data_IF_579764178171
#
_entry.id   IF_579764178171
#
_cell.length_a   1.000
_cell.length_b   1.000
_cell.length_c   1.000
_cell.angle_alpha   90.00
_cell.angle_beta   90.00
_cell.angle_gamma   90.00
#
_symmetry.space_group_name_H-M   'P 1'
#
loop_
_entity.id
_entity.type
_entity.pdbx_description
1 polymer ?
#
# COMPACT_ATOMS: atom_id res chain seq x y z
N UNK A 1 5.10 -22.30 -10.06
CA UNK A 1 4.03 -22.26 -8.86
C UNK A 1 3.07 -21.67 -9.21
N UNK A 2 1.88 -22.41 -9.50
CA UNK A 2 0.49 -21.79 -9.74
C UNK A 2 -0.07 -20.95 -8.82
N UNK A 3 0.01 -19.56 -9.43
CA UNK A 3 -0.76 -18.67 -8.26
C UNK A 3 -2.23 -19.08 -8.19
N UNK A 4 -2.47 -19.78 -6.93
CA UNK A 4 -3.83 -19.77 -6.38
C UNK A 4 -4.91 -18.67 -6.70
N UNK A 5 -5.82 -18.14 -7.31
CA UNK A 5 -6.33 -16.98 -7.73
C UNK A 5 -7.02 -16.82 -5.97
N UNK A 6 -7.18 -15.33 -5.97
CA UNK A 6 -8.32 -15.28 -5.17
C UNK A 6 -9.46 -15.12 -5.34
N UNK A 7 -10.26 -16.19 -5.13
CA UNK A 7 -11.62 -16.15 -5.37
C UNK A 7 -12.67 -15.40 -4.65
N UNK A 8 -12.35 -14.91 -3.07
CA UNK A 8 -12.42 -14.07 -1.77
C UNK A 8 -12.25 -12.77 -2.52
N UNK A 9 -11.72 -12.29 -2.71
CA UNK A 9 -11.95 -10.43 -3.83
C UNK A 9 -12.38 -10.44 -4.75
N UNK A 10 -14.07 -10.12 -4.47
CA UNK A 10 -14.97 -9.88 -5.11
C UNK A 10 -15.57 -8.21 -5.43
N UNK A 11 -16.07 -7.64 -6.04
CA UNK A 11 -16.79 -6.19 -6.11
C UNK A 11 -17.74 -6.47 -5.02
N UNK A 12 -18.21 -7.80 -4.86
CA UNK A 12 -19.63 -7.78 -4.18
C UNK A 12 -19.17 -7.83 -2.63
N UNK A 13 -18.27 -8.53 -2.52
CA UNK A 13 -17.51 -8.73 -0.52
C UNK A 13 -17.48 -7.48 -0.57
N UNK A 14 -16.49 -6.37 -1.33
CA UNK A 14 -16.05 -5.12 -0.69
C UNK A 14 -17.67 -4.41 -0.86
N UNK A 15 -18.19 -4.32 -1.49
CA UNK A 15 -19.35 -3.55 -1.47
C UNK A 15 -20.57 -4.21 -0.46
N UNK A 16 -20.05 -5.24 0.45
CA UNK A 16 -21.28 -5.42 1.46
C UNK A 16 -21.17 -5.04 2.24
N UNK A 17 -22.65 -4.69 3.05
CA UNK A 17 -23.31 -3.68 4.27
C UNK A 17 -22.29 -4.06 5.29
N UNK A 18 -21.42 -4.90 6.01
CA UNK A 18 -20.73 -5.18 6.60
C UNK A 18 -19.36 -4.61 6.32
N UNK A 19 -18.98 -4.99 5.71
CA UNK A 19 -17.76 -4.31 4.92
C UNK A 19 -18.01 -2.75 5.13
N UNK A 20 -18.58 -2.36 4.43
CA UNK A 20 -18.76 -0.90 4.20
C UNK A 20 -19.03 -0.03 5.77
N UNK A 21 -19.55 -0.45 6.23
CA UNK A 21 -19.54 -0.04 7.65
C UNK A 21 -18.79 0.14 8.31
N UNK A 22 -17.58 -1.33 8.29
CA UNK A 22 -16.40 -1.47 8.65
C UNK A 22 -15.51 -0.28 7.93
N UNK A 23 -15.32 0.24 7.02
CA UNK A 23 -14.66 0.85 6.52
C UNK A 23 -15.08 2.57 6.61
N UNK A 24 -16.02 2.41 6.85
CA UNK A 24 -16.63 3.69 6.95
C UNK A 24 -16.18 4.30 9.04
N UNK A 25 -16.21 3.11 9.86
CA UNK A 25 -15.89 3.49 11.24
C UNK A 25 -14.13 3.68 10.92
N UNK A 26 -13.40 3.00 10.21
CA UNK A 26 -11.72 2.89 10.14
C UNK A 26 -11.95 4.98 9.85
N UNK A 27 -12.65 4.92 9.08
CA UNK A 27 -12.21 6.61 8.50
C UNK A 27 -12.52 7.23 9.11
N UNK A 28 -13.67 7.39 10.04
CA UNK A 28 -14.24 8.25 11.00
C UNK A 28 -13.27 8.43 12.30
N UNK A 29 -12.90 7.42 12.53
CA UNK A 29 -11.92 7.25 13.81
C UNK A 29 -10.42 8.07 13.54
N UNK A 30 -10.44 7.82 11.90
CA UNK A 30 -8.77 8.31 11.64
C UNK A 30 -8.88 10.06 11.33
N UNK A 31 -9.77 10.83 11.58
CA UNK A 31 -10.04 12.24 11.68
C UNK A 31 -8.80 12.77 10.63
N UNK A 32 -8.63 11.82 9.76
CA UNK A 32 -8.15 12.68 8.42
C UNK A 32 -8.60 14.62 8.06
N UNK A 33 -8.05 15.12 7.75
CA UNK A 33 -7.83 16.61 6.97
C UNK A 33 -8.73 16.30 5.80
N UNK A 34 -9.90 17.39 5.32
CA UNK A 34 -10.46 17.15 4.20
C UNK A 34 -9.55 17.02 2.69
N UNK A 35 -10.63 16.15 1.58
CA UNK A 35 -9.64 16.55 0.46
C UNK A 35 -9.75 18.20 -0.49
N UNK A 36 -9.97 17.80 -1.75
CA UNK A 36 -9.97 18.96 -2.43
C UNK A 36 -11.54 19.44 -2.31
N UNK A 37 -12.48 18.41 -1.52
CA UNK A 37 -14.05 18.98 -1.61
C UNK A 37 -14.37 19.87 -0.07
N UNK A 38 -13.69 19.59 0.69
CA UNK A 38 -13.97 20.25 1.39
C UNK A 38 -14.31 19.22 3.13
N UNK A 39 -14.78 17.98 2.54
CA UNK A 39 -15.61 17.48 3.31
C UNK A 39 -15.16 16.46 4.54
N UNK A 40 -15.27 16.93 5.47
CA UNK A 40 -15.21 16.39 6.96
C UNK A 40 -15.77 15.14 6.92
N UNK A 41 -14.40 13.91 7.85
CA UNK A 41 -14.79 12.65 8.22
C UNK A 41 -16.05 12.31 9.04
N UNK A 42 -16.60 13.26 9.67
CA UNK A 42 -17.70 13.78 10.76
C UNK A 42 -19.16 13.58 9.64
N UNK A 43 -18.92 14.05 8.32
CA UNK A 43 -20.15 14.45 7.06
C UNK A 43 -20.00 13.16 6.51
N UNK A 44 -19.57 11.57 6.39
CA UNK A 44 -19.84 10.56 5.78
C UNK A 44 -20.75 9.84 6.46
N UNK A 45 -21.37 10.04 7.48
CA UNK A 45 -22.82 9.69 7.63
C UNK A 45 -24.14 10.13 7.11
N UNK A 46 -23.67 11.27 7.30
CA UNK A 46 -25.48 12.62 6.47
C UNK A 46 -24.70 12.12 4.96
N UNK A 47 -24.16 12.20 4.45
CA UNK A 47 -23.94 12.01 2.73
C UNK A 47 -24.24 10.51 2.40
N UNK A 48 -24.53 9.61 3.51
CA UNK A 48 -24.92 8.08 2.66
C UNK A 48 -26.44 8.00 3.29
N UNK A 49 -26.78 8.94 4.14
CA UNK A 49 -28.15 9.46 4.60
C UNK A 49 -28.80 9.69 3.71
N UNK A 50 -27.95 10.90 3.05
CA UNK A 50 -29.07 11.73 1.57
C UNK A 50 -28.83 11.00 0.30
N UNK A 51 -27.56 10.25 0.41
CA UNK A 51 -27.61 9.57 -1.13
C UNK A 51 -27.10 8.06 -0.77
N UNK A 52 -28.79 7.28 -0.50
CA UNK A 52 -28.75 5.92 -0.14
C UNK A 52 -28.61 4.95 -1.71
N UNK A 53 -27.72 4.42 -1.53
CA UNK A 53 -27.29 3.27 -2.59
C UNK A 53 -26.36 3.69 -3.52
N UNK A 54 -26.29 5.19 -3.83
CA UNK A 54 -25.41 5.89 -5.22
C UNK A 54 -24.45 5.67 -5.29
N UNK A 55 -23.13 5.79 -4.56
CA UNK A 55 -21.97 5.48 -4.63
C UNK A 55 -22.01 4.29 -4.72
N UNK A 56 -22.55 3.05 -4.23
CA UNK A 56 -22.32 1.75 -4.82
C UNK A 56 -22.99 1.38 -5.90
N UNK A 57 -24.32 2.04 -6.39
CA UNK A 57 -24.33 1.99 -7.68
C UNK A 57 -23.37 2.36 -9.24
N UNK A 58 -22.56 3.49 -8.44
CA UNK A 58 -21.32 3.92 -9.13
C UNK A 58 -20.63 2.99 -9.77
N UNK A 59 -20.12 2.74 -8.55
CA UNK A 59 -19.22 1.62 -8.63
C UNK A 59 -19.11 0.24 -9.28
N UNK A 60 -20.33 -0.20 -9.04
CA UNK A 60 -20.82 -1.63 -9.98
C UNK A 60 -21.02 -1.23 -10.85
N UNK A 61 -21.31 0.50 -11.74
CA UNK A 61 -21.32 0.40 -12.81
C UNK A 61 -20.23 0.58 -13.68
N UNK A 62 -19.43 0.88 -12.76
CA UNK A 62 -17.75 1.06 -13.08
C UNK A 62 -17.74 2.96 -13.61
N UNK A 63 -18.85 3.03 -13.41
CA UNK A 63 -18.81 5.09 -13.10
C UNK A 63 -18.07 5.86 -12.26
N UNK A 64 -17.59 5.17 -11.03
CA UNK A 64 -17.14 5.93 -10.33
C UNK A 64 -15.76 6.30 -10.72
N UNK A 65 -15.13 7.30 -10.24
CA UNK A 65 -14.19 8.06 -10.66
C UNK A 65 -13.63 8.94 -9.08
N UNK A 66 -12.52 8.28 -8.56
CA UNK A 66 -11.85 9.19 -7.82
C UNK A 66 -11.42 10.79 -7.47
N UNK A 67 -11.74 11.60 -7.01
CA UNK A 67 -11.58 13.24 -6.79
C UNK A 67 -10.10 13.06 -6.89
N UNK A 68 -9.56 14.80 -7.58
CA UNK A 68 -8.28 15.06 -7.58
C UNK A 68 -7.72 15.02 -5.93
N UNK A 69 -6.21 14.47 -5.68
CA UNK A 69 -5.94 14.30 -4.39
C UNK A 69 -5.09 15.69 -4.22
N UNK A 70 -5.68 16.17 -3.05
CA UNK A 70 -4.60 17.40 -2.24
C UNK A 70 -3.44 17.25 -2.09
N UNK A 71 -2.99 18.12 -2.81
CA UNK A 71 -0.97 17.79 -2.22
C UNK A 71 -0.74 19.12 -1.09
N UNK A 72 -0.14 18.78 0.08
CA UNK A 72 0.32 19.32 0.99
C UNK A 72 1.02 19.06 1.22
N UNK A 73 2.31 19.76 2.03
CA UNK A 73 3.74 19.52 2.20
C UNK A 73 4.03 19.76 3.74
N UNK A 74 4.74 18.40 4.08
CA UNK A 74 4.83 18.12 6.11
C UNK A 74 6.19 18.88 6.05
N UNK A 75 7.00 19.63 7.01
CA UNK A 75 8.42 19.48 6.94
C UNK A 75 8.79 18.01 7.89
N UNK A 76 10.21 18.17 7.22
CA UNK A 76 10.93 16.87 7.60
C UNK A 76 12.21 17.82 8.52
N UNK A 77 12.41 17.07 9.54
CA UNK A 77 13.47 17.24 10.61
C UNK A 77 14.73 17.96 9.94
N UNK A 78 15.49 17.33 8.56
CA UNK A 78 16.26 17.75 8.02
C UNK A 78 15.89 19.22 7.29
N UNK A 79 15.19 19.94 7.15
CA UNK A 79 14.38 21.19 6.92
C UNK A 79 14.17 20.76 5.15
N UNK A 80 13.45 19.71 4.66
CA UNK A 80 13.00 19.10 3.49
C UNK A 80 11.24 19.14 3.63
N UNK A 81 10.85 19.38 2.86
CA UNK A 81 9.40 18.98 2.71
C UNK A 81 8.89 17.67 2.09
N UNK A 82 8.34 17.10 2.75
CA UNK A 82 7.49 15.40 2.65
C UNK A 82 5.89 15.78 1.51
N UNK A 83 5.98 15.47 0.33
CA UNK A 83 5.19 15.21 -0.14
C UNK A 83 3.91 14.70 0.01
N UNK A 84 2.59 14.93 0.81
CA UNK A 84 1.18 14.04 1.22
C UNK A 84 0.29 14.62 0.08
N UNK A 85 -0.05 13.48 -0.18
CA UNK A 85 -1.30 13.30 -1.14
C UNK A 85 -2.67 13.12 0.22
N UNK A 86 -3.70 14.07 0.38
CA UNK A 86 -5.14 13.57 0.72
C UNK A 86 -5.84 13.52 -0.23
N UNK A 87 -6.62 12.41 0.15
CA UNK A 87 -8.04 11.82 -1.01
C UNK A 87 -8.83 12.47 -0.35
N UNK A 88 -10.25 12.29 -0.86
CA UNK A 88 -11.48 12.68 -0.75
C UNK A 88 -12.04 12.17 0.69
N UNK A 89 -12.83 12.36 1.41
CA UNK A 89 -13.33 11.17 2.14
C UNK A 89 -14.17 9.80 2.15
N UNK A 90 -14.81 10.47 1.03
CA UNK A 90 -15.65 9.38 -0.15
C UNK A 90 -14.04 8.50 -1.15
N UNK A 91 -13.50 9.12 -1.40
CA UNK A 91 -12.01 8.26 -2.23
C UNK A 91 -11.52 7.41 -0.68
N UNK A 92 -11.35 7.79 0.00
CA UNK A 92 -10.73 6.88 1.46
C UNK A 92 -11.69 5.94 2.01
N UNK A 93 -13.06 6.27 1.75
CA UNK A 93 -13.88 5.47 2.15
C UNK A 93 -13.64 4.21 1.22
N UNK A 94 -13.89 4.41 0.11
CA UNK A 94 -13.87 3.27 -0.70
C UNK A 94 -12.89 2.50 -0.91
N UNK A 95 -11.40 3.04 -0.96
CA UNK A 95 -10.16 2.98 -0.65
C UNK A 95 -10.04 1.90 0.80
N UNK A 96 -10.70 2.54 1.76
CA UNK A 96 -10.88 1.23 3.10
C UNK A 96 -11.33 0.36 2.71
N UNK A 97 -12.57 0.14 2.29
CA UNK A 97 -13.54 -1.19 1.71
C UNK A 97 -12.68 -2.22 0.83
N UNK A 98 -11.73 -1.48 -0.15
CA UNK A 98 -10.82 -1.90 -0.73
C UNK A 98 -9.91 -2.78 0.11
N UNK A 99 -9.40 -2.47 0.72
CA UNK A 99 -8.23 -2.46 1.72
C UNK A 99 -8.60 -3.64 2.92
N UNK A 100 -9.65 -3.79 2.76
CA UNK A 100 -10.23 -4.79 4.01
C UNK A 100 -10.20 -5.97 3.89
N UNK A 101 -11.07 -6.06 2.70
CA UNK A 101 -10.98 -7.23 1.67
C UNK A 101 -9.80 -8.03 1.56
N UNK A 102 -8.87 -6.95 0.57
CA UNK A 102 -7.32 -7.38 0.02
C UNK A 102 -6.80 -8.11 1.21
N UNK A 103 -6.58 -6.93 2.70
CA UNK A 103 -5.40 -7.47 2.98
C UNK A 103 -5.90 -8.77 4.04
N UNK A 104 -7.10 -8.84 3.84
CA UNK A 104 -6.91 -10.59 4.87
C UNK A 104 -6.64 -11.91 4.00
N UNK A 105 -7.15 -11.23 2.74
CA UNK A 105 -6.74 -12.48 1.59
C UNK A 105 -4.74 -12.46 1.58
N UNK A 106 -4.31 -11.67 1.48
CA UNK A 106 -3.26 -11.17 0.81
C UNK A 106 -2.33 -11.57 2.48
N UNK A 107 -2.77 -11.22 3.74
CA UNK A 107 -1.65 -11.42 5.05
C UNK A 107 -1.75 -12.81 5.05
N UNK A 108 -2.19 -13.51 4.48
CA UNK A 108 -2.00 -15.05 4.27
C UNK A 108 -0.32 -15.33 3.54
N UNK A 109 -0.22 -14.36 2.28
CA UNK A 109 1.07 -14.99 1.61
C UNK A 109 2.48 -14.09 2.40
N UNK A 110 1.85 -12.72 3.09
CA UNK A 110 3.08 -11.81 3.42
C UNK A 110 4.00 -13.04 4.11
N UNK A 111 5.65 -12.74 4.20
CA UNK A 111 6.17 -13.57 4.68
C UNK A 111 6.66 -13.10 5.25
N UNK A 112 7.08 -13.88 6.72
CA UNK A 112 7.42 -13.44 8.47
C UNK A 112 8.66 -12.29 7.91
N UNK A 113 9.53 -11.98 7.41
CA UNK A 113 10.21 -10.95 7.47
C UNK A 113 9.85 -9.88 7.44
N UNK A 114 8.37 -9.56 7.22
CA UNK A 114 7.88 -7.93 6.63
C UNK A 114 7.11 -7.79 7.39
N UNK A 115 7.00 -6.34 7.81
CA UNK A 115 6.61 -6.16 9.51
C UNK A 115 5.73 -4.85 8.97
N UNK A 116 5.79 -3.70 8.49
CA UNK A 116 5.15 -2.67 7.95
C UNK A 116 3.95 -2.54 7.60
N UNK A 117 2.89 -1.86 8.14
CA UNK A 117 1.61 -1.79 7.61
C UNK A 117 1.18 -2.97 7.68
N UNK A 118 1.11 -4.25 8.40
CA UNK A 118 0.48 -5.15 8.90
C UNK A 118 -0.16 -5.12 9.90
N UNK A 119 -1.85 -6.07 9.96
CA UNK A 119 -1.86 -6.39 11.26
C UNK A 119 -1.00 -6.89 12.29
N UNK A 120 -1.22 -6.53 13.40
CA UNK A 120 -0.52 -7.30 14.44
C UNK A 120 1.02 -7.61 14.27
N UNK A 121 1.32 -6.61 13.60
CA UNK A 121 2.71 -6.13 13.21
C UNK A 121 3.32 -4.73 13.60
N UNK A 122 4.44 -4.78 14.37
CA UNK A 122 4.63 -4.03 14.83
C UNK A 122 6.37 -3.31 14.84
N UNK A 123 6.66 -1.91 14.51
CA UNK A 123 8.68 -1.85 14.48
C UNK A 123 8.97 -2.57 15.53
N UNK A 124 8.77 -2.74 16.97
CA UNK A 124 9.93 -3.26 18.12
C UNK A 124 9.36 -4.75 17.63
N UNK A 125 8.67 -5.49 17.37
CA UNK A 125 8.43 -7.11 16.08
C UNK A 125 9.45 -7.08 15.39
N UNK A 126 9.25 -6.30 14.52
CA UNK A 126 10.62 -5.73 13.59
C UNK A 126 11.88 -6.03 14.44
N UNK A 127 12.23 -4.96 15.14
CA UNK A 127 13.41 -4.91 16.05
C UNK A 127 14.17 -6.16 16.74
N UNK A 128 12.76 -7.12 17.03
CA UNK A 128 12.87 -8.20 18.29
C UNK A 128 13.38 -9.21 16.90
N UNK A 129 13.16 -9.05 15.84
CA UNK A 129 13.51 -10.17 14.70
C UNK A 129 15.03 -10.00 14.69
N UNK A 130 15.34 -8.82 14.08
CA UNK A 130 16.58 -8.17 13.60
C UNK A 130 17.82 -8.97 15.01
N UNK A 131 17.34 -8.63 16.48
CA UNK A 131 18.02 -9.29 17.22
C UNK A 131 18.17 -10.29 17.82
N UNK A 132 17.30 -10.96 17.31
CA UNK A 132 17.12 -12.60 17.26
C UNK A 132 18.38 -13.14 15.97
N UNK A 133 18.17 -12.60 15.01
CA UNK A 133 19.73 -12.29 13.70
C UNK A 133 20.49 -12.50 14.38
N UNK A 134 20.83 -11.55 14.67
CA UNK A 134 22.11 -11.01 15.72
C UNK A 134 22.50 -12.04 16.53
N UNK A 135 21.59 -12.57 17.39
CA UNK A 135 22.35 -13.72 18.42
C UNK A 135 22.39 -14.84 17.49
N UNK A 136 22.21 -15.36 16.09
CA UNK A 136 22.10 -16.98 15.73
C UNK A 136 23.72 -16.16 15.03
N UNK A 137 24.01 -15.00 15.52
CA UNK A 137 25.89 -15.47 14.91
C UNK A 137 25.70 -14.63 13.17
N UNK A 138 25.02 -13.64 13.06
CA UNK A 138 24.24 -12.98 11.80
C UNK A 138 25.01 -11.37 11.72
N UNK A 139 25.78 -11.37 12.02
CA UNK A 139 26.74 -10.02 12.68
C UNK A 139 26.37 -8.46 11.51
N UNK A 140 26.93 -8.91 10.35
CA UNK A 140 27.04 -8.28 9.44
C UNK A 140 25.53 -7.73 8.74
N UNK A 141 25.53 -6.22 8.92
CA UNK A 141 24.15 -6.11 8.04
C UNK A 141 24.52 -5.20 7.04
N UNK A 142 23.40 -5.51 6.20
CA UNK A 142 23.25 -4.72 4.68
C UNK A 142 22.01 -4.06 4.68
N UNK A 143 21.82 -2.51 4.64
CA UNK A 143 21.24 -1.59 4.78
C UNK A 143 20.39 -1.29 3.35
N UNK A 144 19.50 -1.74 3.26
CA UNK A 144 17.91 -1.22 1.86
C UNK A 144 17.25 0.30 1.87
N UNK A 145 17.78 0.86 1.61
CA UNK A 145 16.58 2.22 1.44
C UNK A 145 15.66 2.33 0.35
N UNK A 146 14.81 2.05 0.09
CA UNK A 146 14.10 2.33 -1.53
C UNK A 146 14.14 3.79 -1.46
N UNK A 147 14.59 4.28 -2.48
CA UNK A 147 14.56 5.76 -2.19
C UNK A 147 13.21 6.17 -3.22
N UNK A 148 12.44 6.43 -2.38
CA UNK A 148 11.50 7.58 -2.74
C UNK A 148 10.38 6.50 -3.44
N UNK A 149 10.09 5.42 -2.65
CA UNK A 149 9.67 3.95 -2.90
C UNK A 149 8.29 4.53 -3.60
N UNK A 150 7.29 5.20 -2.77
CA UNK A 150 6.17 5.52 -3.40
C UNK A 150 5.98 6.11 -4.31
N UNK A 151 6.65 6.81 -4.60
CA UNK A 151 6.63 8.02 -6.04
C UNK A 151 7.30 7.27 -7.20
N UNK A 152 7.81 5.90 -6.96
CA UNK A 152 8.61 5.36 -8.36
C UNK A 152 7.42 4.17 -8.63
N UNK A 153 6.62 3.72 -7.83
CA UNK A 153 6.25 2.80 -8.02
C UNK A 153 5.23 2.55 -9.49
N UNK A 154 5.43 1.65 -10.35
CA UNK A 154 5.02 1.31 -11.45
C UNK A 154 3.78 0.75 -11.35
N UNK A 155 2.60 1.50 -12.16
CA UNK A 155 1.66 1.05 -12.17
C UNK A 155 1.11 -0.38 -13.06
N UNK A 156 1.71 -0.34 -14.03
CA UNK A 156 1.51 -1.47 -14.94
C UNK A 156 2.01 -2.54 -14.14
N UNK A 157 3.57 -2.58 -13.45
CA UNK A 157 3.47 -3.81 -12.74
C UNK A 157 2.70 -4.23 -11.56
N UNK A 158 2.33 -3.42 -10.90
CA UNK A 158 1.60 -3.26 -9.77
C UNK A 158 -0.04 -3.63 -9.83
N UNK A 159 -0.68 -3.59 -11.46
CA UNK A 159 -1.66 -3.74 -11.85
C UNK A 159 -1.44 -5.38 -12.40
N UNK A 160 -0.39 -5.93 -13.05
CA UNK A 160 -0.55 -7.15 -13.05
C UNK A 160 0.01 -8.51 -12.73
N UNK A 161 0.62 -7.75 -11.01
CA UNK A 161 0.50 -9.06 -9.79
C UNK A 161 -0.60 -8.75 -9.27
N UNK A 162 -1.76 -7.67 -9.08
CA UNK A 162 -2.91 -7.85 -8.36
C UNK A 162 -4.06 -8.86 -9.71
N UNK A 163 -3.91 -8.45 -11.04
CA UNK A 163 -4.77 -9.32 -12.17
C UNK A 163 -4.22 -10.57 -11.64
N UNK A 164 -2.80 -11.37 -11.79
CA UNK A 164 -2.55 -12.30 -11.84
C UNK A 164 -3.44 -13.53 -10.76
N UNK A 165 -3.50 -12.96 -9.22
CA UNK A 165 -4.19 -13.28 -8.13
C UNK A 165 -5.77 -12.83 -8.32
N UNK A 166 -6.04 -11.74 -8.20
CA UNK A 166 -7.60 -10.95 -8.42
C UNK A 166 -8.19 -11.63 -9.44
N UNK A 167 -9.62 -12.24 -9.85
CA UNK A 167 -10.20 -13.10 -10.60
C UNK A 167 -11.34 -11.93 -10.81
N UNK A 168 -11.73 -11.20 -9.92
CA UNK A 168 -12.44 -9.68 -10.35
C UNK A 168 -11.98 -8.37 -11.12
N UNK A 169 -11.93 -8.39 -12.23
CA UNK A 169 -11.44 -6.97 -13.30
C UNK A 169 -11.85 -5.92 -12.60
N UNK A 170 -13.18 -6.37 -12.42
CA UNK A 170 -13.93 -4.58 -11.63
C UNK A 170 -12.94 -4.12 -10.15
N UNK A 171 -12.43 -5.21 -9.19
CA UNK A 171 -11.43 -4.84 -8.76
C UNK A 171 -10.05 -4.10 -8.76
N UNK A 172 -9.67 -5.04 -9.87
CA UNK A 172 -8.38 -4.43 -10.12
C UNK A 172 -8.98 -3.28 -11.21
N UNK A 173 -9.60 -2.74 -11.73
CA UNK A 173 -10.11 -1.53 -12.46
C UNK A 173 -9.90 -0.32 -11.34
N UNK A 174 -10.66 -1.30 -10.25
CA UNK A 174 -11.39 0.16 -9.24
C UNK A 174 -10.14 0.81 -9.02
N UNK A 175 -8.84 -0.02 -8.17
CA UNK A 175 -7.75 0.14 -7.74
C UNK A 175 -6.87 0.95 -8.84
N UNK A 176 -6.71 0.47 -10.36
CA UNK A 176 -6.27 1.48 -10.75
C UNK A 176 -6.81 3.08 -11.33
N UNK A 177 -7.92 3.14 -11.00
CA UNK A 177 -8.51 4.42 -11.03
C UNK A 177 -7.83 5.41 -9.60
N UNK A 178 -7.77 4.50 -8.64
CA UNK A 178 -7.16 5.50 -7.44
C UNK A 178 -5.34 5.57 -7.76
N UNK A 179 -4.47 5.10 -8.33
CA UNK A 179 -3.32 4.62 -8.81
C UNK A 179 -3.43 6.18 -9.65
N UNK A 180 -4.63 6.51 -10.94
CA UNK A 180 -4.61 6.97 -11.77
C UNK A 180 -5.27 8.54 -11.39
N UNK A 181 -5.55 8.92 -10.22
CA UNK A 181 -5.94 9.76 -9.50
C UNK A 181 -5.33 11.55 -10.02
N UNK A 182 -5.55 12.19 -10.29
CA UNK A 182 -4.38 13.14 -10.52
C UNK A 182 -4.46 14.14 -9.08
N UNK A 183 -2.89 14.78 -9.43
CA UNK A 183 -2.75 15.91 -7.62
C UNK A 183 -3.48 17.40 -8.44
N UNK A 184 -3.98 17.60 -7.33
CA UNK A 184 -3.97 18.75 -7.05
C UNK A 184 -3.55 19.50 -6.04
N UNK A 185 -3.04 20.52 -6.85
CA UNK A 185 -1.55 20.99 -6.19
C UNK A 185 -1.97 23.11 -6.30
N UNK A 186 -2.05 24.09 -4.96
CA UNK A 186 -2.04 25.17 -5.22
C UNK A 186 -3.59 25.45 -5.77
N UNK A 187 -4.75 24.63 -6.24
CA UNK A 187 -5.81 24.90 -6.53
C UNK A 187 -5.71 24.19 -8.35
N UNK A 188 -4.74 23.89 -8.49
CA UNK A 188 -4.64 23.84 -10.24
C UNK A 188 -4.51 22.21 -10.16
N UNK A 189 -5.50 21.85 -10.79
CA UNK A 189 -5.27 20.05 -11.34
C UNK A 189 -4.49 19.32 -12.26
N UNK A 190 -3.73 18.79 -11.48
CA UNK A 190 -2.97 18.06 -13.03
C UNK A 190 -3.47 16.77 -14.13
N UNK A 191 -2.33 16.19 -14.79
CA UNK A 191 -2.71 15.25 -15.42
C UNK A 191 -3.02 14.03 -14.73
N UNK A 192 -3.85 12.73 -14.99
CA UNK A 192 -3.73 11.18 -14.87
C UNK A 192 -2.35 11.13 -13.65
N UNK A 193 -2.22 10.72 -12.75
CA UNK A 193 -1.09 10.13 -12.43
C UNK A 193 -0.31 8.71 -13.33
N UNK A 194 0.55 8.78 -13.59
CA UNK A 194 1.17 7.57 -14.54
C UNK A 194 2.32 6.57 -13.49
N UNK A 195 2.94 7.43 -12.58
CA UNK A 195 3.98 6.65 -11.90
C UNK A 195 3.28 7.15 -10.59
N UNK A 196 3.77 5.80 -9.42
CA UNK A 196 3.72 6.54 -7.96
C UNK A 196 2.29 5.94 -7.23
N UNK A 197 2.41 6.39 -5.91
CA UNK A 197 1.24 5.86 -5.93
C UNK A 197 1.31 7.26 -4.57
N UNK A 198 0.08 7.86 -4.13
CA UNK A 198 0.22 8.62 -3.47
C UNK A 198 0.48 8.43 -1.60
N UNK A 199 1.65 9.00 -1.09
CA UNK A 199 1.48 9.14 0.11
C UNK A 199 0.27 10.28 1.05
N UNK A 200 -0.45 8.48 1.52
CA UNK A 200 -1.04 9.16 2.64
C UNK A 200 -2.48 8.94 1.89
N UNK A 201 -2.61 8.07 0.80
CA UNK A 201 -3.89 7.27 0.11
C UNK A 201 -4.35 5.74 0.85
N UNK A 202 -5.06 5.68 1.82
CA UNK A 202 -6.01 4.83 2.58
C UNK A 202 -5.22 3.36 1.64
N UNK A 203 -5.18 2.49 1.19
CA UNK A 203 -4.48 1.69 -0.07
C UNK A 203 -3.34 1.50 -0.18
N UNK A 204 -2.63 2.64 -0.41
CA UNK A 204 -0.70 2.79 -0.68
C UNK A 204 -0.15 2.16 0.63
N UNK A 205 -0.19 2.33 1.16
CA UNK A 205 0.51 0.66 2.49
C UNK A 205 0.15 -0.67 2.04
N UNK A 206 -0.70 -1.15 1.63
CA UNK A 206 -0.94 -2.21 1.15
C UNK A 206 -0.52 -2.77 -0.12
N UNK A 207 -0.69 -1.80 -0.89
CA UNK A 207 -0.23 -2.19 -2.90
C UNK A 207 1.14 -2.05 -2.40
N UNK A 208 1.67 -0.89 -1.57
CA UNK A 208 3.38 -1.49 -1.43
C UNK A 208 3.85 -2.77 -1.14
N UNK A 209 3.21 -3.16 -0.18
CA UNK A 209 3.75 -4.06 0.58
C UNK A 209 3.40 -5.59 -0.62
N UNK A 210 2.36 -5.44 -1.30
CA UNK A 210 1.84 -6.45 -2.45
C UNK A 210 2.74 -6.33 -3.27
N UNK A 211 3.63 -5.03 -3.95
CA UNK A 211 4.24 -5.15 -4.71
C UNK A 211 5.92 -5.53 -4.39
N UNK A 212 6.66 -5.38 -3.27
CA UNK A 212 7.15 -5.97 -2.03
C UNK A 212 7.52 -7.24 -1.81
N UNK A 213 6.33 -7.88 -1.71
CA UNK A 213 6.11 -9.21 -1.47
C UNK A 213 7.00 -9.94 -2.65
N UNK A 214 7.31 -9.79 -3.98
CA UNK A 214 8.11 -10.31 -4.82
C UNK A 214 9.54 -10.14 -4.44
N UNK A 215 9.95 -8.95 -3.85
CA UNK A 215 11.37 -9.19 -3.24
C UNK A 215 11.31 -9.82 -1.93
N UNK A 216 10.25 -9.86 -1.03
CA UNK A 216 10.67 -10.73 0.00
C UNK A 216 10.71 -12.35 -0.47
N UNK A 217 10.08 -12.46 -1.31
CA UNK A 217 9.68 -14.02 -2.20
C UNK A 217 10.96 -14.30 -2.69
N UNK A 218 11.84 -13.44 -2.84
CA UNK A 218 12.80 -13.77 -3.86
C UNK A 218 14.60 -13.97 -2.79
N UNK A 219 14.19 -13.06 -1.43
CA UNK A 219 15.32 -13.37 -0.69
C UNK A 219 14.48 -14.48 -0.06
N UNK A 220 13.72 -14.64 0.38
CA UNK A 220 13.31 -16.24 1.52
C UNK A 220 13.69 -16.99 0.27
N UNK A 221 13.39 -17.53 -0.91
CA UNK A 221 13.90 -19.09 -1.45
C UNK A 221 16.04 -18.49 -1.52
N UNK A 222 16.23 -17.41 -1.72
CA UNK A 222 17.74 -17.64 -1.73
C UNK A 222 18.13 -17.75 0.12
N UNK A 223 17.54 -17.70 1.31
CA UNK A 223 18.06 -17.99 2.42
C UNK A 223 18.46 -17.30 3.08
N UNK A 224 17.87 -15.96 2.24
CA UNK A 224 18.67 -14.65 2.86
C UNK A 224 18.06 -14.23 4.42
N UNK A 225 18.67 -13.55 5.54
CA UNK A 225 17.45 -13.65 6.47
C UNK A 225 17.51 -12.12 6.55
N UNK A 226 16.57 -12.16 6.45
CA UNK A 226 16.07 -10.09 6.38
C UNK A 226 15.11 -9.69 7.29
N UNK A 227 14.57 -8.67 7.69
CA UNK A 227 13.47 -7.83 8.36
C UNK A 227 13.78 -6.64 7.62
N UNK A 228 12.02 -6.74 6.90
CA UNK A 228 11.73 -5.58 6.22
C UNK A 228 10.31 -4.83 6.84
N UNK A 229 10.59 -3.69 7.14
CA UNK A 229 9.48 -2.95 7.86
C UNK A 229 9.11 -1.31 6.35
N UNK A 230 8.00 -1.57 6.14
CA UNK A 230 7.43 -0.98 4.61
C UNK A 230 8.43 -0.96 3.42
N UNK A 231 8.95 0.21 3.50
CA UNK A 231 10.10 -0.07 2.13
C UNK A 231 11.48 0.38 2.72
N UNK A 232 12.08 0.35 3.88
CA UNK A 232 13.17 -0.24 4.96
C UNK A 232 13.34 -1.44 4.84
N UNK A 233 14.50 -2.21 4.35
CA UNK A 233 14.79 -3.70 4.80
C UNK A 233 16.18 -3.53 5.36
N UNK A 234 16.19 -4.61 5.94
CA UNK A 234 17.56 -4.65 6.93
C UNK A 234 18.16 -6.49 6.46
N UNK A 235 18.84 -6.41 5.97
CA UNK A 235 19.75 -8.07 5.35
C UNK A 235 20.75 -8.58 6.25
N UNK A 236 20.69 -9.75 6.98
CA UNK A 236 21.73 -10.08 7.69
C UNK A 236 22.56 -11.28 7.15
N UNK A 237 24.10 -11.18 7.22
CA UNK A 237 24.85 -12.36 6.85
C UNK A 237 26.00 -12.79 7.72
N UNK A 238 26.61 -13.46 8.38
CA UNK A 238 27.32 -14.14 8.95
C UNK A 238 28.94 -13.50 8.71
N UNK A 239 29.70 -13.27 7.78
CA UNK A 239 30.81 -12.70 7.28
C UNK A 239 30.55 -11.40 6.35
N UNK A 240 32.18 -10.50 6.46
CA UNK A 240 31.66 -9.79 5.66
C UNK A 240 31.93 -10.26 3.75
N UNK A 241 31.86 -11.21 3.65
CA UNK A 241 32.29 -11.25 2.45
C UNK A 241 30.92 -11.75 1.73
N UNK A 242 29.72 -12.71 2.46
CA UNK A 242 28.66 -12.75 2.28
C UNK A 242 28.04 -11.67 2.69
N UNK A 243 28.01 -10.30 2.65
CA UNK A 243 27.22 -9.01 3.01
C UNK A 243 27.71 -8.30 2.04
N UNK A 244 29.08 -8.44 1.61
CA UNK A 244 29.40 -7.70 0.22
C UNK A 244 28.60 -8.43 -0.81
N UNK A 245 28.40 -9.73 -0.69
CA UNK A 245 27.79 -10.36 -2.01
C UNK A 245 26.47 -10.23 -2.36
N UNK A 246 25.62 -9.80 -1.21
CA UNK A 246 24.35 -9.64 -0.96
C UNK A 246 24.07 -8.17 -1.79
N UNK A 247 24.76 -7.09 -1.16
CA UNK A 247 25.59 -5.92 -2.10
C UNK A 247 25.03 -6.20 -3.65
N UNK A 248 25.58 -7.01 -4.05
CA UNK A 248 26.19 -7.66 -5.60
C UNK A 248 25.18 -8.16 -6.19
N UNK A 249 24.19 -8.85 -5.36
CA UNK A 249 22.77 -9.67 -5.53
C UNK A 249 22.23 -9.27 -6.62
N UNK A 250 21.75 -9.63 -7.58
CA UNK A 250 20.97 -9.09 -8.75
C UNK A 250 19.94 -9.27 -8.32
N UNK A 251 19.18 -9.77 -7.17
CA UNK A 251 17.64 -9.64 -6.42
C UNK A 251 17.64 -7.91 -5.57
N UNK A 252 18.65 -7.37 -5.45
CA UNK A 252 18.78 -5.84 -4.91
C UNK A 252 19.15 -4.90 -5.75
N UNK A 253 19.16 -5.52 -7.00
CA UNK A 253 18.98 -4.71 -8.68
C UNK A 253 17.72 -4.42 -9.69
N UNK A 254 16.94 -5.77 -8.93
CA UNK A 254 15.40 -5.79 -8.97
C UNK A 254 14.69 -4.57 -8.56
N UNK A 255 15.45 -4.30 -7.54
CA UNK A 255 14.25 -2.96 -6.95
C UNK A 255 14.61 -1.49 -7.56
N UNK A 256 15.54 -1.70 -8.36
CA UNK A 256 15.25 -0.62 -9.80
C UNK A 256 14.65 -0.95 -10.64
N UNK A 257 13.73 -1.88 -10.66
CA UNK A 257 12.70 -2.26 -11.94
C UNK A 257 11.28 -2.00 -11.12
N UNK A 258 11.02 -2.10 -10.10
CA UNK A 258 9.79 -2.11 -9.46
C UNK A 258 9.01 -0.62 -9.09
#
# INVERSE_FOLDING_TARGET
>A
MSSEAFKAITLDRILAGRNLWEAMKKVQANKGSPGVDGMKTEELKEYFFENPGKLTAMIRQGEYRPLPIKRVYIPKDNGEQRPLGIPTVIDRFVQQAVALVLSEEYEKLFKDMSFGFRPNRSCRLAVRRAMEHVKDGYMWVVDLDLRKFFDTVNHSKLIQLLSDRIEDGRVVSLIHKFLRAPICEEGKVGKPNTIGTPQGGVISPLLANILLHELDEKLESKGVRAVRYADDAVLFAKSRKAAERLLECRAISYITFI
#
